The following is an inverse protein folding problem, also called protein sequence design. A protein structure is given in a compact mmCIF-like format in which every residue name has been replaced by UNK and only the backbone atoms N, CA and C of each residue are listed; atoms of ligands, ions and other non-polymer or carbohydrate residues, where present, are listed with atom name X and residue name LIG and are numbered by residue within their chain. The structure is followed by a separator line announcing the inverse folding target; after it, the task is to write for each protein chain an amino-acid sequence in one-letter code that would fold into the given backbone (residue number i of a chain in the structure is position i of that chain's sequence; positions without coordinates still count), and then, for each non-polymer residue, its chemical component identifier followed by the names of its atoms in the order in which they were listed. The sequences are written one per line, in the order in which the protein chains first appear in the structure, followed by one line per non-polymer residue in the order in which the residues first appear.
data_IF_614868322841
#
_entry.id   IF_614868322841
#
_cell.length_a   1.000
_cell.length_b   1.000
_cell.length_c   1.000
_cell.angle_alpha   90.00
_cell.angle_beta   90.00
_cell.angle_gamma   90.00
#
_symmetry.space_group_name_H-M   'P 1'
#
loop_
_entity.id
_entity.type
_entity.pdbx_description
1 polymer ?
#
# COMPACT_ATOMS: atom_id res chain seq x y z
N UNK A 1 -32.84 -2.88 61.30
CA UNK A 1 -33.12 -1.89 60.37
C UNK A 1 -31.93 -1.35 59.54
N UNK A 2 -32.24 -1.59 58.89
CA UNK A 2 -31.60 -0.47 57.02
C UNK A 2 -29.87 -1.46 56.84
N UNK A 3 -29.94 -0.91 55.84
CA UNK A 3 -30.03 -1.15 54.31
C UNK A 3 -29.02 -1.97 53.21
N UNK A 4 -29.72 -2.44 52.19
CA UNK A 4 -28.38 -2.93 51.29
C UNK A 4 -27.55 -1.65 50.69
N UNK A 5 -26.26 -2.00 50.75
CA UNK A 5 -25.55 -1.42 49.37
C UNK A 5 -25.07 -2.15 48.43
N UNK A 6 -25.24 -3.13 47.00
CA UNK A 6 -24.04 -3.84 46.44
C UNK A 6 -23.55 -2.65 45.37
N UNK A 7 -22.16 -2.85 45.39
CA UNK A 7 -21.48 -2.48 43.68
C UNK A 7 -20.46 -3.43 43.28
N UNK A 8 -20.56 -4.29 42.43
CA UNK A 8 -20.06 -4.56 41.81
C UNK A 8 -18.70 -3.47 41.30
N UNK A 9 -17.59 -4.09 40.73
CA UNK A 9 -16.92 -3.47 39.23
C UNK A 9 -15.66 -4.24 39.41
N UNK A 10 -15.83 -4.91 38.18
CA UNK A 10 -14.77 -5.61 37.72
C UNK A 10 -13.41 -5.38 37.16
N UNK A 11 -12.37 -4.51 37.39
CA UNK A 11 -11.51 -3.98 36.18
C UNK A 11 -10.28 -5.04 36.02
N UNK A 12 -10.92 -6.22 34.56
CA UNK A 12 -10.29 -6.62 34.07
C UNK A 12 -8.45 -5.80 33.75
N UNK A 13 -7.60 -6.36 33.93
CA UNK A 13 -6.51 -5.85 33.90
C UNK A 13 -5.74 -6.44 32.31
N UNK A 14 -6.28 -6.04 31.25
CA UNK A 14 -5.87 -6.43 30.01
C UNK A 14 -4.56 -6.02 30.27
N UNK A 15 -3.91 -6.72 30.48
CA UNK A 15 -2.24 -7.14 29.98
C UNK A 15 -2.38 -6.69 28.14
N UNK A 16 -2.00 -5.58 28.06
CA UNK A 16 -1.37 -5.33 26.66
C UNK A 16 -0.59 -6.24 26.54
N UNK A 17 -0.29 -7.53 26.48
CA UNK A 17 1.09 -8.00 25.91
C UNK A 17 1.03 -7.33 24.35
N UNK A 18 2.20 -6.29 24.80
CA UNK A 18 3.39 -6.09 23.57
C UNK A 18 3.29 -7.25 22.42
N UNK A 19 3.08 -6.76 21.34
CA UNK A 19 3.13 -7.32 20.18
C UNK A 19 4.67 -7.25 20.15
N UNK A 20 5.38 -7.85 21.23
CA UNK A 20 6.71 -7.82 20.52
C UNK A 20 6.63 -9.59 19.29
N UNK A 21 6.34 -9.29 18.17
CA UNK A 21 5.81 -10.73 17.27
C UNK A 21 6.96 -9.84 16.28
N UNK A 22 7.78 -10.79 15.92
CA UNK A 22 9.21 -10.16 14.60
C UNK A 22 8.48 -10.01 13.34
N UNK A 23 9.12 -8.51 13.35
CA UNK A 23 8.84 -7.97 11.75
C UNK A 23 8.58 -8.34 10.71
N UNK A 24 7.72 -9.62 10.24
CA UNK A 24 6.83 -9.19 8.96
C UNK A 24 6.71 -7.67 8.41
N UNK A 25 7.28 -6.99 7.35
CA UNK A 25 7.11 -5.60 6.97
C UNK A 25 5.56 -5.72 6.54
N UNK A 26 4.50 -5.08 7.10
CA UNK A 26 3.22 -4.89 7.12
C UNK A 26 2.30 -5.39 5.43
N UNK A 27 3.71 -4.74 4.60
CA UNK A 27 3.62 -5.25 3.24
C UNK A 27 3.97 -6.78 2.78
N UNK A 28 5.05 -7.59 3.01
CA UNK A 28 5.46 -8.48 3.01
C UNK A 28 4.42 -9.46 2.60
N UNK A 29 4.62 -10.21 1.42
CA UNK A 29 3.99 -10.68 0.60
C UNK A 29 2.34 -10.41 -0.18
N UNK A 30 2.55 -9.25 0.25
CA UNK A 30 1.16 -8.65 -0.41
C UNK A 30 1.17 -8.16 -2.23
N UNK A 31 0.30 -8.21 -2.78
CA UNK A 31 0.18 -7.60 -3.89
C UNK A 31 -0.87 -6.77 -4.42
N UNK A 32 -0.15 -5.22 -4.92
CA UNK A 32 -1.23 -3.89 -4.43
C UNK A 32 -1.02 -3.67 -5.44
N UNK A 33 -2.52 -3.31 -6.54
CA UNK A 33 -2.67 -2.18 -7.93
C UNK A 33 -3.57 -0.74 -6.88
N UNK A 34 -2.86 -0.31 -8.37
CA UNK A 34 -3.07 1.14 -7.89
C UNK A 34 -4.58 1.69 -8.70
N UNK A 35 -5.57 2.44 -7.88
CA UNK A 35 -6.61 3.24 -8.61
C UNK A 35 -6.79 4.41 -8.28
N UNK A 36 -6.88 5.55 -9.37
CA UNK A 36 -6.96 6.56 -8.84
C UNK A 36 -8.28 7.15 -8.60
N UNK A 37 -9.61 6.49 -8.61
CA UNK A 37 -10.62 6.17 -9.06
C UNK A 37 -11.58 4.97 -8.78
N UNK A 38 -12.46 5.26 -7.43
CA UNK A 38 -13.91 4.06 -7.79
C UNK A 38 -15.31 4.85 -7.32
N UNK A 39 -15.96 5.64 -7.53
CA UNK A 39 -16.75 6.04 -6.79
C UNK A 39 -18.34 5.45 -7.16
N UNK A 40 -17.94 3.69 -7.48
CA UNK A 40 -19.48 3.29 -8.24
C UNK A 40 -19.38 1.57 -7.92
N UNK A 41 -18.22 1.05 -7.49
CA UNK A 41 -18.53 -0.44 -7.33
C UNK A 41 -18.55 -1.02 -5.70
N UNK A 42 -19.94 -1.13 -5.63
CA UNK A 42 -20.52 -1.51 -4.26
C UNK A 42 -19.57 -2.55 -3.21
N UNK A 43 -19.30 -2.70 -2.07
CA UNK A 43 -18.87 -3.90 -1.35
C UNK A 43 -19.24 -4.86 -1.85
N UNK A 44 -20.32 -5.41 -2.41
CA UNK A 44 -20.87 -6.82 -2.35
C UNK A 44 -20.37 -6.74 -4.36
N UNK A 45 -19.96 -5.91 -4.91
CA UNK A 45 -19.83 -6.37 -6.32
C UNK A 45 -17.86 -6.80 -6.05
N UNK A 46 -17.28 -5.50 -5.29
CA UNK A 46 -15.85 -5.67 -4.74
C UNK A 46 -15.92 -7.23 -4.19
N UNK A 47 -16.54 -7.56 -3.11
CA UNK A 47 -16.01 -8.83 -2.63
C UNK A 47 -16.68 -10.23 -3.73
N UNK A 48 -17.44 -9.95 -4.76
CA UNK A 48 -17.92 -11.15 -5.76
C UNK A 48 -17.23 -11.12 -6.74
N UNK A 49 -16.17 -9.64 -7.21
CA UNK A 49 -15.25 -9.90 -8.27
C UNK A 49 -13.75 -10.70 -7.55
N UNK A 50 -13.60 -11.92 -8.69
CA UNK A 50 -12.04 -11.67 -9.40
C UNK A 50 -11.48 -10.95 -9.56
N UNK A 51 -10.93 -9.85 -9.10
CA UNK A 51 -10.71 -8.43 -9.13
C UNK A 51 -9.25 -8.92 -9.98
N UNK A 52 -8.85 -8.98 -11.01
CA UNK A 52 -7.40 -9.57 -11.94
C UNK A 52 -7.02 -8.23 -12.34
N UNK A 53 -5.73 -7.75 -11.58
CA UNK A 53 -4.95 -6.63 -12.51
C UNK A 53 -4.90 -6.67 -13.98
N UNK A 54 -5.62 -6.33 -15.10
CA UNK A 54 -4.99 -5.61 -16.79
C UNK A 54 -3.85 -5.25 -16.16
N UNK A 55 -2.94 -5.85 -17.55
CA UNK A 55 -1.52 -5.41 -17.56
C UNK A 55 -1.46 -3.71 -17.97
N UNK A 56 -2.33 -2.71 -17.54
CA UNK A 56 -2.38 -1.35 -17.91
C UNK A 56 -2.94 -1.13 -16.23
N UNK A 57 -2.81 -2.19 -15.48
CA UNK A 57 -2.78 -1.18 -13.92
C UNK A 57 -1.48 -1.61 -13.35
N UNK A 58 -0.94 -0.32 -12.69
CA UNK A 58 0.37 -0.36 -12.18
C UNK A 58 -0.36 -1.37 -10.62
N UNK A 59 1.00 -1.78 -10.90
CA UNK A 59 0.97 -2.85 -9.78
C UNK A 59 2.28 -3.34 -8.99
N UNK A 60 2.23 -3.10 -7.66
CA UNK A 60 3.34 -3.48 -6.73
C UNK A 60 3.28 -4.40 -5.85
N UNK A 61 4.36 -5.64 -5.99
CA UNK A 61 4.63 -7.30 -5.53
C UNK A 61 5.09 -6.81 -4.43
N UNK A 62 5.29 -7.02 -3.15
CA UNK A 62 5.77 -6.98 -1.97
C UNK A 62 6.34 -8.29 -1.74
N UNK A 63 7.72 -8.35 -2.39
CA UNK A 63 8.28 -10.04 -2.34
C UNK A 63 8.45 -10.59 -0.90
N UNK A 64 9.21 -9.73 0.10
CA UNK A 64 9.24 -9.25 1.54
C UNK A 64 9.74 -7.88 1.80
N UNK A 65 10.55 -8.25 2.88
CA UNK A 65 10.62 -7.23 3.94
C UNK A 65 11.02 -5.99 3.52
N UNK A 66 11.52 -6.20 2.54
CA UNK A 66 12.47 -5.02 1.66
C UNK A 66 12.07 -5.41 0.21
N UNK A 67 11.98 -6.22 -0.71
CA UNK A 67 11.80 -6.28 -1.96
C UNK A 67 10.64 -5.81 -2.48
N UNK A 68 11.03 -4.92 -3.73
CA UNK A 68 9.72 -4.76 -3.97
C UNK A 68 9.86 -4.83 -6.01
N UNK A 69 8.46 -5.64 -6.39
CA UNK A 69 8.84 -5.71 -8.31
C UNK A 69 7.50 -4.27 -8.84
N UNK A 70 7.16 -3.13 -9.43
CA UNK A 70 6.90 -2.81 -10.01
C UNK A 70 6.04 -3.11 -11.55
N UNK A 71 5.03 -3.52 -11.88
CA UNK A 71 4.60 -3.73 -12.94
C UNK A 71 3.83 -3.59 -13.64
N UNK A 72 4.14 -2.72 -14.79
CA UNK A 72 2.92 -1.75 -15.45
C UNK A 72 3.47 -1.93 -17.71
N UNK A 73 2.04 -1.92 -18.24
CA UNK A 73 2.09 -2.56 -19.06
C UNK A 73 3.09 -3.74 -19.72
N UNK A 74 2.73 -4.80 -19.22
CA UNK A 74 3.68 -6.15 -19.32
C UNK A 74 5.04 -5.75 -19.13
N UNK A 75 5.74 -4.65 -18.76
CA UNK A 75 7.05 -4.20 -18.20
C UNK A 75 7.03 -4.70 -16.72
N UNK A 76 8.14 -5.04 -15.90
CA UNK A 76 8.00 -5.39 -14.78
C UNK A 76 9.53 -4.33 -14.12
N UNK A 77 9.54 -3.87 -13.06
CA UNK A 77 10.87 -3.41 -12.58
C UNK A 77 11.02 -3.77 -11.19
N UNK A 78 12.50 -4.44 -11.05
CA UNK A 78 12.51 -4.88 -9.36
C UNK A 78 13.68 -3.33 -8.55
N UNK A 79 13.22 -3.28 -7.18
CA UNK A 79 13.87 -2.55 -6.53
C UNK A 79 13.28 -2.93 -5.05
N UNK A 80 13.26 -1.67 -4.36
CA UNK A 80 13.30 -1.64 -2.53
C UNK A 80 11.66 -0.71 -2.57
N UNK A 81 11.35 -1.28 -1.11
CA UNK A 81 10.19 -0.32 -0.56
C UNK A 81 10.97 -0.18 1.04
N UNK A 82 10.49 1.20 1.56
CA UNK A 82 10.53 1.30 2.94
C UNK A 82 8.73 1.39 3.65
N UNK A 83 8.54 1.36 4.76
CA UNK A 83 7.01 1.55 5.38
C UNK A 83 7.80 2.08 6.58
N UNK A 84 7.67 3.38 6.65
CA UNK A 84 8.01 3.75 8.37
C UNK A 84 6.81 5.66 8.38
N UNK A 85 6.14 5.06 10.02
CA UNK A 85 5.08 6.30 10.14
C UNK A 85 4.35 6.66 8.97
N UNK A 86 3.36 5.51 8.88
CA UNK A 86 2.68 6.10 7.57
C UNK A 86 3.39 6.74 6.14
N UNK A 87 4.42 6.41 6.26
CA UNK A 87 5.07 7.24 4.64
C UNK A 87 5.69 5.85 4.13
N UNK A 88 5.36 5.37 2.86
CA UNK A 88 5.68 4.61 2.23
C UNK A 88 6.53 5.17 1.02
N UNK A 89 7.64 4.07 0.59
CA UNK A 89 8.87 4.75 -0.20
C UNK A 89 9.12 4.24 -1.06
N UNK A 90 9.09 3.68 -2.91
CA UNK A 90 9.35 2.64 -3.59
C UNK A 90 10.49 3.09 -4.61
N UNK A 91 11.52 2.62 -4.54
CA UNK A 91 12.27 2.83 -5.54
C UNK A 91 12.65 1.52 -6.78
N UNK A 92 12.75 1.61 -7.94
CA UNK A 92 12.71 0.45 -8.70
C UNK A 92 13.76 0.94 -10.13
N UNK A 93 14.45 0.16 -10.31
CA UNK A 93 15.50 0.30 -11.30
C UNK A 93 15.14 -0.46 -12.74
N UNK A 94 15.80 0.09 -13.86
CA UNK A 94 15.70 -0.91 -15.18
C UNK A 94 17.20 0.06 -15.72
N UNK A 95 18.24 -1.00 -15.53
CA UNK A 95 19.18 -0.63 -16.37
C UNK A 95 20.25 0.52 -14.84
N UNK A 96 20.53 1.48 -15.86
CA UNK A 96 21.03 2.70 -15.55
C UNK A 96 19.83 3.55 -14.98
N UNK A 97 18.77 3.34 -15.46
CA UNK A 97 17.48 4.36 -14.98
C UNK A 97 16.99 4.13 -13.54
N UNK A 98 16.36 4.70 -13.07
CA UNK A 98 15.56 4.63 -11.94
C UNK A 98 14.22 5.76 -11.41
N UNK A 99 13.61 5.02 -11.02
CA UNK A 99 12.21 5.72 -10.36
C UNK A 99 11.92 5.52 -9.14
N UNK A 100 11.77 6.63 -8.06
CA UNK A 100 11.36 6.59 -7.29
C UNK A 100 9.73 7.66 -6.84
N UNK A 101 9.20 6.93 -5.76
CA UNK A 101 7.54 7.75 -5.62
C UNK A 101 7.72 7.09 -4.21
N UNK A 102 7.27 8.77 -3.49
CA UNK A 102 6.96 8.65 -1.88
C UNK A 102 5.51 8.92 -1.89
N UNK A 103 4.89 7.57 -0.61
CA UNK A 103 3.08 8.01 -0.48
C UNK A 103 3.27 8.73 1.02
N UNK A 104 2.37 9.63 1.46
CA UNK A 104 1.90 10.31 2.85
C UNK A 104 1.14 9.45 2.61
N UNK A 105 0.49 9.81 4.18
CA UNK A 105 -0.59 8.91 4.91
C UNK A 105 -1.17 7.46 4.34
N UNK A 106 0.09 6.50 3.72
CA UNK A 106 -0.32 5.70 3.52
C UNK A 106 -0.60 4.42 4.66
N UNK A 107 -1.64 4.23 4.95
CA UNK A 107 -2.48 3.39 5.69
C UNK A 107 -3.77 2.66 5.38
N UNK A 108 -4.29 1.73 6.11
CA UNK A 108 -5.61 0.87 5.73
C UNK A 108 -6.42 2.23 5.23
N UNK A 109 -7.26 1.75 4.51
CA UNK A 109 -8.33 2.63 3.73
C UNK A 109 -9.83 2.38 4.19
N UNK A 110 -10.09 3.75 4.30
CA UNK A 110 -11.75 3.74 5.13
C UNK A 110 -12.69 2.84 4.19
N UNK A 111 -12.51 3.02 2.96
CA UNK A 111 -13.30 2.34 1.88
C UNK A 111 -13.02 0.72 2.10
N UNK A 112 -14.38 -0.14 2.29
CA UNK A 112 -14.26 -1.36 2.18
C UNK A 112 -13.95 -2.15 1.22
N UNK A 113 -13.87 -1.76 0.16
CA UNK A 113 -13.19 -1.97 -1.29
C UNK A 113 -11.34 -2.51 -1.50
N UNK A 114 -10.82 -1.49 -0.62
CA UNK A 114 -9.31 -0.94 -0.70
C UNK A 114 -8.54 -1.59 0.41
N UNK A 115 -7.25 -2.15 0.24
CA UNK A 115 -6.76 -2.44 1.34
C UNK A 115 -6.29 -1.37 1.83
N UNK A 116 -5.26 -0.22 1.01
CA UNK A 116 -4.73 0.46 1.92
C UNK A 116 -4.86 2.06 0.25
N UNK A 117 -4.88 3.03 1.09
CA UNK A 117 -5.10 4.57 0.45
C UNK A 117 -3.63 5.52 1.00
N UNK A 118 -3.19 6.16 -0.02
CA UNK A 118 -2.09 7.15 0.06
C UNK A 118 -1.91 8.26 -0.93
N UNK A 119 -1.63 9.22 -0.71
CA UNK A 119 -1.26 10.61 -1.62
C UNK A 119 0.24 10.77 -2.20
N UNK A 120 0.64 10.76 -3.53
CA UNK A 120 1.90 10.79 -3.83
C UNK A 120 2.37 12.37 -2.67
N UNK A 121 3.49 12.03 -2.37
CA UNK A 121 4.43 13.01 -1.55
C UNK A 121 5.53 13.79 -2.59
N UNK A 122 6.51 12.73 -3.18
CA UNK A 122 6.85 12.94 -3.79
C UNK A 122 7.66 12.31 -5.16
N UNK A 123 8.29 12.24 -6.44
CA UNK A 123 8.25 11.40 -7.05
C UNK A 123 9.65 11.58 -7.53
N UNK A 124 10.69 11.07 -8.04
CA UNK A 124 11.91 11.38 -9.22
C UNK A 124 12.52 9.95 -9.77
N UNK A 125 12.86 10.48 -10.75
CA UNK A 125 12.92 9.69 -11.91
C UNK A 125 14.43 10.34 -12.87
N UNK A 126 15.19 9.42 -12.64
CA UNK A 126 16.76 9.23 -13.29
C UNK A 126 16.56 8.72 -14.73
N UNK A 127 16.59 9.08 -15.12
CA UNK A 127 16.74 8.90 -16.71
C UNK A 127 17.87 8.61 -17.45
N UNK A 128 18.48 7.40 -17.13
CA UNK A 128 19.47 7.15 -17.70
C UNK A 128 20.21 7.75 -19.00
N UNK A 129 21.68 6.99 -19.60
CA UNK A 129 21.43 7.32 -20.51
C UNK A 129 20.73 6.87 -21.96
N UNK A 130 19.86 5.45 -21.42
CA UNK A 130 18.66 5.55 -22.58
C UNK A 130 17.22 5.78 -21.68
N UNK A 131 16.53 6.34 -22.75
CA UNK A 131 15.22 6.28 -22.74
C UNK A 131 14.14 4.90 -22.28
N UNK A 132 14.05 4.90 -20.66
CA UNK A 132 13.57 3.72 -20.33
C UNK A 132 12.00 3.26 -20.66
N UNK A 133 11.45 2.03 -20.46
CA UNK A 133 9.95 2.09 -20.42
C UNK A 133 9.31 2.82 -18.90
N UNK A 134 10.33 2.89 -18.23
CA UNK A 134 10.24 3.57 -16.78
C UNK A 134 9.58 4.81 -16.68
N UNK A 135 10.40 5.96 -17.74
CA UNK A 135 9.62 7.29 -17.95
C UNK A 135 8.07 6.96 -18.23
N UNK A 136 7.66 6.48 -19.22
CA UNK A 136 6.03 6.09 -19.07
C UNK A 136 5.24 5.58 -17.88
N UNK A 137 6.39 4.81 -16.97
CA UNK A 137 5.06 4.36 -16.19
C UNK A 137 5.61 5.52 -15.03
N UNK A 138 6.46 6.69 -14.83
CA UNK A 138 6.69 7.40 -13.91
C UNK A 138 5.65 8.51 -14.06
N UNK A 139 4.78 8.47 -15.38
CA UNK A 139 3.65 9.46 -15.45
C UNK A 139 2.38 9.46 -14.86
N UNK A 140 2.51 7.94 -14.23
CA UNK A 140 1.29 7.56 -14.02
C UNK A 140 0.68 8.03 -13.10
N UNK A 141 1.82 8.53 -11.94
CA UNK A 141 1.77 8.80 -11.11
C UNK A 141 1.77 10.79 -10.57
N UNK A 142 0.84 11.25 -10.22
CA UNK A 142 0.81 12.69 -9.91
C UNK A 142 0.72 13.08 -8.83
N UNK A 143 1.82 14.24 -8.48
CA UNK A 143 1.91 15.05 -7.59
C UNK A 143 0.82 15.02 -6.25
N UNK A 144 1.06 14.96 -5.42
CA UNK A 144 -0.87 14.92 -4.38
C UNK A 144 -2.08 14.70 -5.08
N UNK A 145 -1.56 13.48 -5.87
CA UNK A 145 -2.74 12.84 -6.29
C UNK A 145 -3.07 11.41 -5.60
N UNK A 146 -4.66 11.74 -4.54
CA UNK A 146 -4.58 9.98 -4.03
C UNK A 146 -4.82 8.79 -4.51
N UNK A 147 -4.50 8.01 -4.24
CA UNK A 147 -4.54 6.58 -4.85
C UNK A 147 -5.31 5.63 -3.57
N UNK A 148 -6.14 4.31 -4.56
CA UNK A 148 -6.43 3.62 -3.47
C UNK A 148 -5.56 2.13 -3.98
N UNK A 149 -5.52 1.07 -2.83
CA UNK A 149 -4.36 0.00 -3.47
C UNK A 149 -5.48 -0.89 -3.01
N UNK A 150 -5.80 -1.96 -4.18
CA UNK A 150 -6.65 -3.13 -4.07
C UNK A 150 -5.41 -4.22 -3.63
N UNK A 151 -6.09 -5.21 -3.43
CA UNK A 151 -5.13 -6.73 -2.95
C UNK A 151 -5.70 -7.52 -3.82
N UNK A 152 -4.66 -8.29 -3.98
CA UNK A 152 -5.00 -9.59 -4.82
C UNK A 152 -5.00 -10.74 -3.47
#
# INVERSE_FOLDING_TARGET
MKKSLVMMISILLLTLTGCAGGSESELEGKTLGLSMYNPTVSKEEAEAAEFKFSSNTPVFDFESSKDVTFSLNGSTYTGEYTLEDEHLSITVEDGDASMSIDFDEFKASEEEYASYSGTVSDGELDEGDETTQLTNAYRNFGLDEHYLFLEE
#
